data_IF_824873650599
#
_entry.id   IF_824873650599
#
_cell.length_a   1.000
_cell.length_b   1.000
_cell.length_c   1.000
_cell.angle_alpha   90.00
_cell.angle_beta   90.00
_cell.angle_gamma   90.00
#
_symmetry.space_group_name_H-M   'P 1'
#
loop_
_entity.id
_entity.type
_entity.pdbx_description
1 polymer ?
#
# COMPACT_ATOMS: atom_id res chain seq x y z
N UNK A 1 7.54 -3.29 -18.75
CA UNK A 1 6.95 -2.85 -17.44
C UNK A 1 7.95 -3.10 -16.10
N UNK A 2 8.44 -4.40 -15.80
CA UNK A 2 9.03 -4.27 -14.58
C UNK A 2 10.23 -3.41 -14.57
N UNK A 3 11.11 -3.01 -15.70
CA UNK A 3 12.22 -2.48 -15.93
C UNK A 3 12.02 -0.81 -15.87
N UNK A 4 10.24 -0.56 -15.50
CA UNK A 4 9.95 0.83 -15.93
C UNK A 4 9.68 1.27 -14.36
N UNK A 5 9.31 0.45 -13.83
CA UNK A 5 9.17 0.21 -12.16
C UNK A 5 10.34 0.87 -11.07
N UNK A 6 11.56 0.73 -11.78
CA UNK A 6 12.67 0.85 -11.28
C UNK A 6 13.20 2.43 -11.81
N UNK A 7 12.95 3.10 -13.09
CA UNK A 7 13.51 4.17 -13.44
C UNK A 7 11.91 5.14 -13.34
N UNK A 8 12.16 5.76 -12.06
CA UNK A 8 11.09 6.57 -11.65
C UNK A 8 12.03 8.09 -12.00
N UNK A 9 12.96 7.65 -12.19
CA UNK A 9 13.57 9.44 -12.71
C UNK A 9 13.71 10.13 -14.07
N UNK A 10 12.59 9.70 -14.77
CA UNK A 10 12.78 10.54 -15.94
C UNK A 10 11.16 10.84 -16.60
N UNK A 11 10.31 10.05 -15.41
CA UNK A 11 8.81 10.12 -15.81
C UNK A 11 8.14 11.39 -15.22
N UNK A 12 7.36 12.33 -16.25
CA UNK A 12 6.44 12.94 -15.86
C UNK A 12 4.76 11.95 -14.53
N UNK A 13 4.29 12.89 -13.56
CA UNK A 13 3.08 11.97 -13.03
C UNK A 13 1.73 11.39 -13.82
N UNK A 14 1.89 12.30 -14.88
CA UNK A 14 0.87 12.16 -15.94
C UNK A 14 1.16 10.18 -16.12
N UNK A 15 2.26 10.28 -17.34
CA UNK A 15 2.66 8.63 -17.85
C UNK A 15 3.13 8.18 -16.53
N UNK A 16 3.54 8.18 -15.16
CA UNK A 16 3.06 7.77 -14.11
C UNK A 16 2.11 6.87 -13.72
N UNK A 17 0.62 7.44 -13.76
CA UNK A 17 -0.18 7.77 -13.71
C UNK A 17 -0.79 6.43 -14.51
N UNK A 18 -0.73 6.92 -15.86
CA UNK A 18 -1.06 6.31 -17.27
C UNK A 18 -0.44 4.78 -16.83
N UNK A 19 1.10 4.80 -16.99
CA UNK A 19 1.64 3.58 -16.39
C UNK A 19 0.93 2.68 -15.52
N UNK A 20 0.73 2.69 -14.32
CA UNK A 20 0.11 2.30 -13.64
C UNK A 20 -1.67 1.69 -13.72
N UNK A 21 -2.34 2.49 -14.31
CA UNK A 21 -3.58 2.25 -14.89
C UNK A 21 -3.80 1.08 -15.98
N UNK A 22 -2.43 1.14 -16.53
CA UNK A 22 -1.99 0.59 -17.50
C UNK A 22 -1.67 -1.04 -16.97
N UNK A 23 -0.66 -1.34 -16.06
CA UNK A 23 -0.48 -2.01 -15.15
C UNK A 23 -1.30 -2.74 -14.63
N UNK A 24 -2.22 -1.79 -13.91
CA UNK A 24 -3.68 -2.82 -13.18
C UNK A 24 -4.60 -3.01 -14.06
N UNK A 25 -4.54 -2.87 -15.73
CA UNK A 25 -5.60 -3.49 -16.36
C UNK A 25 -4.99 -4.73 -16.88
N UNK A 26 -3.67 -4.55 -17.07
CA UNK A 26 -3.60 -5.94 -17.60
C UNK A 26 -3.13 -6.71 -16.45
N UNK A 27 -2.56 -6.80 -15.30
CA UNK A 27 -3.17 -7.72 -14.51
C UNK A 27 -4.43 -8.36 -14.50
N UNK A 28 -5.44 -7.09 -14.72
CA UNK A 28 -6.68 -7.79 -14.62
C UNK A 28 -7.19 -9.05 -16.06
N UNK A 29 -6.06 -8.55 -16.80
CA UNK A 29 -6.87 -9.53 -18.34
C UNK A 29 -5.98 -10.60 -18.39
N UNK A 30 -4.56 -10.59 -17.45
CA UNK A 30 -3.37 -11.93 -17.56
C UNK A 30 -3.38 -12.91 -16.82
N UNK A 31 -3.49 -14.29 -16.96
CA UNK A 31 -2.87 -14.84 -15.74
C UNK A 31 -1.81 -15.19 -15.42
N UNK A 32 -0.77 -14.47 -16.36
CA UNK A 32 0.57 -14.63 -16.22
C UNK A 32 1.68 -13.99 -15.61
N UNK A 33 2.50 -14.04 -14.74
CA UNK A 33 3.38 -12.78 -14.23
C UNK A 33 2.33 -12.27 -12.94
N UNK A 34 1.01 -12.18 -12.73
CA UNK A 34 0.29 -11.84 -12.11
C UNK A 34 1.18 -11.32 -10.60
N UNK A 35 1.66 -12.29 -9.66
CA UNK A 35 2.29 -11.77 -8.31
C UNK A 35 3.45 -10.81 -8.18
N UNK A 36 4.80 -10.84 -9.17
CA UNK A 36 5.26 -9.65 -9.15
C UNK A 36 5.11 -8.24 -9.60
N UNK A 37 3.71 -8.29 -10.70
CA UNK A 37 3.29 -6.99 -10.36
C UNK A 37 2.18 -5.99 -9.85
N UNK A 38 1.60 -7.06 -9.18
CA UNK A 38 0.74 -7.09 -7.41
C UNK A 38 1.99 -6.80 -6.55
N UNK A 39 2.60 -7.14 -6.73
CA UNK A 39 3.88 -6.74 -5.85
C UNK A 39 4.54 -5.46 -5.98
N UNK A 40 4.57 -5.09 -6.66
CA UNK A 40 4.96 -3.82 -7.60
C UNK A 40 3.94 -2.74 -7.39
N UNK A 41 2.71 -2.96 -7.26
CA UNK A 41 1.66 -2.29 -7.43
C UNK A 41 1.32 -1.51 -6.08
N UNK A 42 1.56 -2.73 -5.27
CA UNK A 42 1.32 -2.52 -3.63
C UNK A 42 2.14 -1.82 -3.58
N UNK A 43 3.48 -1.82 -3.32
CA UNK A 43 4.86 -0.89 -2.96
C UNK A 43 4.77 0.50 -3.63
N UNK A 44 4.06 0.84 -4.07
CA UNK A 44 4.11 2.18 -4.94
C UNK A 44 3.70 3.49 -3.71
N UNK A 45 3.28 3.13 -2.69
CA UNK A 45 3.44 4.35 -1.84
C UNK A 45 4.85 4.09 -1.01
N UNK A 46 5.46 2.85 -1.00
CA UNK A 46 6.84 2.68 0.11
C UNK A 46 7.81 3.02 -1.32
N UNK A 47 7.55 3.13 -2.68
CA UNK A 47 8.86 4.01 -3.09
C UNK A 47 8.89 5.14 -3.36
N UNK A 48 8.08 5.85 -2.94
CA UNK A 48 7.25 7.10 -2.97
C UNK A 48 6.11 7.21 -1.88
N UNK A 49 6.30 8.06 -0.80
CA UNK A 49 5.02 8.17 0.47
C UNK A 49 4.74 9.37 0.28
N UNK A 50 3.95 9.96 -0.64
CA UNK A 50 3.02 11.08 -1.00
C UNK A 50 1.76 10.33 -1.16
N UNK A 51 0.38 11.60 -0.68
CA UNK A 51 -0.48 11.50 -0.61
C UNK A 51 -1.23 10.98 -1.89
N UNK A 52 -0.29 11.46 -3.39
CA UNK A 52 -0.49 11.15 -4.95
C UNK A 52 -0.55 9.76 -4.83
N UNK A 53 0.45 8.99 -4.34
CA UNK A 53 0.97 7.79 -5.02
C UNK A 53 -0.21 6.85 -3.80
N UNK A 54 -0.43 7.28 -2.65
CA UNK A 54 -1.38 6.45 -1.89
C UNK A 54 -2.73 6.15 -2.58
N UNK A 55 -3.18 7.59 -3.41
CA UNK A 55 -4.18 7.62 -4.12
C UNK A 55 -3.95 6.85 -5.14
N UNK A 56 -3.33 7.33 -5.86
CA UNK A 56 -3.39 6.08 -7.12
C UNK A 56 -3.31 4.59 -6.30
N UNK A 57 -2.37 4.37 -6.23
CA UNK A 57 -2.04 2.79 -5.61
C UNK A 57 -3.62 1.82 -4.57
N UNK A 58 -4.53 2.98 -4.02
CA UNK A 58 -5.90 2.77 -3.77
C UNK A 58 -7.38 2.43 -4.82
N UNK A 59 -6.79 3.55 -5.85
CA UNK A 59 -7.89 3.25 -7.07
C UNK A 59 -7.57 1.73 -7.50
N UNK A 60 -6.01 2.01 -7.91
CA UNK A 60 -5.52 0.40 -8.34
C UNK A 60 -5.80 -0.59 -7.83
N UNK A 61 -5.61 -0.81 -6.29
CA UNK A 61 -6.23 -1.78 -5.54
C UNK A 61 -7.81 -2.18 -5.51
N UNK A 62 -8.71 -1.12 -5.64
CA UNK A 62 -9.76 -1.20 -5.26
C UNK A 62 -10.58 -1.89 -6.79
N UNK A 63 -9.96 -1.38 -7.74
CA UNK A 63 -10.02 -1.89 -8.91
C UNK A 63 -9.76 -3.25 -9.34
N UNK A 64 -8.64 -3.87 -8.76
CA UNK A 64 -8.16 -5.41 -8.76
C UNK A 64 -9.52 -5.97 -8.00
N UNK A 65 -9.42 -5.16 -7.15
CA UNK A 65 -10.35 -6.29 -6.02
C UNK A 65 -11.98 -6.55 -6.58
N UNK A 66 -11.99 -5.52 -7.36
CA UNK A 66 -13.72 -5.75 -8.05
C UNK A 66 -13.25 -6.41 -9.33
N UNK A 67 -12.84 -6.40 -9.85
CA UNK A 67 -12.38 -7.03 -11.17
C UNK A 67 -11.67 -8.48 -11.21
N UNK A 68 -10.94 -8.81 -10.00
CA UNK A 68 -10.26 -9.67 -9.99
C UNK A 68 -9.87 -10.66 -8.65
N UNK A 69 -11.46 -11.65 -8.60
CA UNK A 69 -11.88 -12.25 -7.41
C UNK A 69 -10.48 -13.12 -7.38
N UNK A 70 -9.82 -13.75 -8.10
CA UNK A 70 -8.68 -14.97 -8.34
C UNK A 70 -7.62 -14.17 -7.47
N UNK A 71 -7.57 -12.66 -7.55
CA UNK A 71 -5.73 -12.11 -7.18
C UNK A 71 -6.42 -11.21 -5.38
N UNK A 72 -7.70 -10.98 -5.07
CA UNK A 72 -7.73 -10.32 -3.85
C UNK A 72 -7.19 -10.93 -2.29
N UNK A 73 -6.87 -11.92 -2.41
CA UNK A 73 -5.79 -12.34 -1.25
C UNK A 73 -4.45 -12.07 -1.53
N UNK A 74 -3.81 -12.55 -2.59
CA UNK A 74 -2.79 -12.32 -3.03
C UNK A 74 -2.49 -10.45 -3.07
N UNK A 75 -3.23 -9.56 -3.60
CA UNK A 75 -3.37 -8.28 -3.71
C UNK A 75 -3.47 -7.89 -2.00
N UNK A 76 -3.59 -7.86 -1.18
CA UNK A 76 -4.32 -7.86 0.07
C UNK A 76 -2.95 -8.12 1.01
N UNK A 77 -2.31 -9.89 0.55
CA UNK A 77 -0.99 -10.03 1.67
C UNK A 77 0.04 -8.49 1.10
N UNK A 78 -0.10 -8.44 -0.41
CA UNK A 78 1.15 -7.40 -0.75
C UNK A 78 0.27 -6.35 -0.24
N UNK A 79 -0.44 -5.64 -0.02
CA UNK A 79 -0.98 -4.23 0.69
C UNK A 79 -0.07 -4.28 2.26
N UNK A 80 -0.97 -5.01 2.79
CA UNK A 80 -0.19 -5.36 4.06
C UNK A 80 1.37 -5.64 3.99
N UNK A 81 1.84 -6.19 3.35
CA UNK A 81 3.36 -7.29 3.19
C UNK A 81 4.31 -4.80 2.93
N UNK A 82 3.30 -4.27 2.16
CA UNK A 82 3.92 -2.98 1.68
C UNK A 82 4.02 -1.94 2.85
N UNK A 83 2.86 -2.04 3.75
CA UNK A 83 2.67 -0.71 5.17
C UNK A 83 3.71 -1.71 5.97
N UNK A 84 4.26 -3.00 6.03
CA UNK A 84 5.29 -3.43 7.12
C UNK A 84 6.80 -2.65 6.50
N UNK A 85 6.61 -2.85 5.46
CA UNK A 85 7.96 -2.14 4.27
C UNK A 85 8.06 -0.22 5.11
N UNK A 86 7.03 -0.07 5.29
CA UNK A 86 7.42 1.53 5.35
C UNK A 86 7.40 1.31 7.30
N UNK A 87 6.94 0.34 7.91
CA UNK A 87 7.81 1.01 9.08
C UNK A 87 9.24 -0.07 9.51
N UNK A 88 9.73 -0.83 8.35
CA UNK A 88 11.06 -1.08 8.57
C UNK A 88 12.00 0.51 7.54
N UNK A 89 10.92 1.05 6.64
CA UNK A 89 12.08 2.08 6.31
C UNK A 89 12.21 3.58 7.37
N UNK A 90 10.86 3.29 8.07
CA UNK A 90 10.92 4.36 9.77
C UNK A 90 10.49 5.63 8.70
N UNK A 91 9.33 5.60 7.99
CA UNK A 91 8.63 6.86 7.09
C UNK A 91 7.33 6.80 7.83
N UNK A 92 6.91 7.72 7.44
CA UNK A 92 5.41 8.38 8.00
C UNK A 92 4.99 8.19 9.72
N UNK A 93 4.35 7.80 10.05
CA UNK A 93 3.80 7.67 11.23
C UNK A 93 5.37 6.90 11.99
N UNK A 94 6.00 5.97 11.25
CA UNK A 94 7.26 5.15 11.95
C UNK A 94 8.02 5.69 12.00
N UNK A 95 7.97 7.29 11.07
CA UNK A 95 9.47 8.47 11.46
C UNK A 95 9.71 8.80 12.98
N UNK A 96 9.81 8.07 14.10
CA UNK A 96 10.15 8.73 15.51
C UNK A 96 11.63 9.29 15.75
N UNK A 97 11.64 9.96 16.35
CA UNK A 97 13.22 10.19 16.35
C UNK A 97 13.35 9.80 17.71
N UNK A 98 14.62 8.89 17.88
CA UNK A 98 14.40 8.16 18.88
C UNK A 98 14.87 8.73 20.31
N UNK A 99 15.43 10.34 19.99
CA UNK A 99 16.09 11.06 20.97
C UNK A 99 15.20 12.55 21.04
N UNK A 100 14.19 12.66 21.73
CA UNK A 100 13.77 14.07 21.47
C UNK A 100 14.75 14.54 22.41
N UNK A 101 15.88 15.26 21.67
CA UNK A 101 16.63 16.56 22.56
C UNK A 101 15.65 17.97 23.08
N UNK A 102 16.02 18.19 24.19
CA UNK A 102 14.81 18.97 24.73
C UNK A 102 14.63 20.14 24.13
N UNK A 103 15.56 20.72 22.99
CA UNK A 103 15.38 21.85 22.17
C UNK A 103 15.09 21.44 20.35
N UNK A 104 14.89 20.01 20.43
CA UNK A 104 14.20 19.44 19.10
C UNK A 104 12.96 19.92 18.56
N UNK A 105 12.29 20.72 17.67
CA UNK A 105 11.45 20.85 17.30
C UNK A 105 10.71 19.67 17.60
N UNK A 106 9.02 19.21 17.65
CA UNK A 106 8.68 17.95 17.65
C UNK A 106 8.70 17.83 16.35
N UNK A 107 9.35 16.78 15.58
CA UNK A 107 8.89 16.52 13.89
C UNK A 107 7.62 16.04 14.11
N UNK A 108 6.62 16.43 13.48
CA UNK A 108 5.53 15.63 13.20
C UNK A 108 5.18 15.07 12.15
N UNK A 109 5.17 13.85 12.60
CA UNK A 109 5.23 12.73 11.37
C UNK A 109 4.16 12.85 10.80
N UNK A 110 4.65 12.72 9.46
CA UNK A 110 3.67 12.66 8.15
C UNK A 110 3.15 11.76 8.30
N UNK A 111 1.34 11.46 8.94
CA UNK A 111 0.30 10.93 8.87
C UNK A 111 -0.41 10.31 7.78
N UNK A 112 -0.64 11.28 7.12
CA UNK A 112 -1.84 11.73 5.99
C UNK A 112 -1.76 10.45 4.76
N UNK A 113 -0.77 10.00 4.64
CA UNK A 113 -0.73 8.75 3.86
C UNK A 113 -1.03 7.43 4.56
N UNK A 114 -0.59 6.99 5.94
CA UNK A 114 -0.84 6.05 6.22
C UNK A 114 -2.31 6.08 6.88
N UNK A 115 -3.19 7.90 7.14
CA UNK A 115 -4.46 8.01 7.15
C UNK A 115 -5.35 7.64 6.33
N UNK A 116 -5.13 7.84 5.30
CA UNK A 116 -5.75 6.98 4.02
C UNK A 116 -5.78 5.49 3.46
N UNK A 117 -4.43 5.62 4.29
CA UNK A 117 -3.78 3.70 3.70
C UNK A 117 -4.88 2.64 5.12
N UNK A 118 -5.24 3.37 6.31
CA UNK A 118 -5.89 2.85 7.52
C UNK A 118 -7.46 2.77 7.07
N UNK A 119 -7.82 4.43 6.55
CA UNK A 119 -9.66 4.04 6.02
C UNK A 119 -9.18 2.94 4.88
N UNK A 120 -8.56 3.11 3.70
CA UNK A 120 -8.65 1.67 2.99
C UNK A 120 -8.69 0.53 3.54
N UNK A 121 -7.97 0.00 4.51
CA UNK A 121 -8.18 -1.11 5.02
C UNK A 121 -9.28 -1.54 6.03
N UNK A 122 -9.62 -0.60 6.86
CA UNK A 122 -11.08 -0.16 7.39
C UNK A 122 -12.41 -0.83 6.80
N UNK A 123 -12.53 0.68 5.58
CA UNK A 123 -12.95 -0.08 4.66
C UNK A 123 -13.26 -1.61 3.54
N UNK A 124 -12.18 -2.05 3.72
CA UNK A 124 -11.60 -3.20 3.20
C UNK A 124 -11.98 -4.39 4.22
N UNK A 125 -11.79 -4.25 5.48
CA UNK A 125 -12.68 -5.16 6.92
C UNK A 125 -14.03 -5.16 6.78
N UNK A 126 -14.32 -3.54 6.01
CA UNK A 126 -15.93 -3.56 6.32
C UNK A 126 -16.95 -4.19 5.26
N UNK A 127 -16.26 -4.34 4.43
CA UNK A 127 -16.60 -5.19 3.10
C UNK A 127 -16.66 -6.66 3.92
N UNK A 128 -15.13 -7.04 3.86
CA UNK A 128 -14.64 -9.05 3.58
C UNK A 128 -15.00 -9.43 5.23
N UNK A 129 -15.68 -8.49 6.35
CA UNK A 129 -16.52 -9.49 7.51
C UNK A 129 -16.96 -10.61 7.52
N UNK A 130 -18.58 -10.31 6.54
CA UNK A 130 -19.02 -11.25 6.51
C UNK A 130 -18.98 -12.78 5.55
N UNK A 131 -18.07 -12.72 4.37
CA UNK A 131 -18.10 -13.47 3.73
C UNK A 131 -16.62 -13.97 3.11
N UNK A 132 -15.57 -13.41 3.78
CA UNK A 132 -13.92 -14.07 3.38
C UNK A 132 -12.98 -13.79 5.07
N UNK A 133 -13.23 -15.44 5.33
CA UNK A 133 -12.41 -15.44 6.57
C UNK A 133 -10.84 -15.52 6.56
N UNK A 134 -10.73 -15.70 5.27
CA UNK A 134 -8.51 -15.39 5.09
C UNK A 134 -8.66 -14.07 5.13
N UNK A 135 -9.23 -13.18 3.68
CA UNK A 135 -9.03 -11.91 4.19
C UNK A 135 -9.45 -11.47 5.92
N UNK A 136 -10.29 -11.19 6.26
CA UNK A 136 -10.07 -11.57 7.93
C UNK A 136 -8.76 -11.28 8.42
N UNK A 137 -8.46 -12.78 8.32
CA UNK A 137 -7.45 -13.41 9.09
C UNK A 137 -6.23 -12.45 8.72
N UNK A 138 -5.89 -12.30 7.60
CA UNK A 138 -4.99 -11.48 7.17
C UNK A 138 -5.18 -9.52 7.56
N UNK A 139 -6.02 -9.09 7.54
CA UNK A 139 -6.37 -7.67 8.05
C UNK A 139 -5.84 -7.70 9.78
N UNK A 140 -6.69 -9.01 10.48
CA UNK A 140 -6.67 -8.81 11.66
C UNK A 140 -4.71 -9.32 12.23
N UNK A 141 -4.32 -9.49 11.19
CA UNK A 141 -2.62 -10.15 11.59
C UNK A 141 -1.97 -8.58 11.19
N UNK A 142 -2.23 -8.06 10.70
CA UNK A 142 -1.41 -6.72 10.19
C UNK A 142 -2.21 -5.47 11.39
N UNK A 143 -2.84 -5.49 11.71
CA UNK A 143 -3.73 -4.70 12.10
C UNK A 143 -2.93 -4.99 13.73
N UNK A 144 -3.14 -6.41 14.15
CA UNK A 144 -2.93 -6.99 15.93
C UNK A 144 -1.10 -6.54 15.79
N UNK A 145 -0.62 -6.93 14.64
CA UNK A 145 1.24 -6.23 14.91
C UNK A 145 1.57 -5.00 14.89
N UNK A 146 0.61 -3.97 14.24
CA UNK A 146 0.87 -2.94 14.47
C UNK A 146 0.31 -1.77 15.78
N UNK A 147 -0.84 -2.47 16.26
CA UNK A 147 -1.19 -1.75 17.54
C UNK A 147 -0.66 -2.39 18.70
N UNK A 148 0.77 -3.35 18.93
CA UNK A 148 1.32 -3.48 19.37
C UNK A 148 2.72 -2.30 19.60
N UNK A 149 2.73 -1.37 18.41
CA UNK A 149 4.15 -0.73 18.04
C UNK A 149 3.24 1.05 18.78
N UNK A 150 2.15 0.81 18.36
CA UNK A 150 1.70 2.40 18.97
C UNK A 150 1.02 2.27 20.02
N UNK A 151 0.66 1.18 20.95
CA UNK A 151 0.50 1.25 22.19
C UNK A 151 1.59 1.07 23.22
#
# INVERSE_FOLDING_TARGET
ILKRFNEKSNMSQLEFSDFFMLSTSYICVTKRFVRKMIYQLCNLPVIDFSVDYIKLAIESWEWIFTSCKYHQISLLSAICSAWESTRYKNVGIFDFDPQPNSDTKIRIANSQVHDLWIIFLLDRFNIVKFYSPPQVKILAQTIGQNLKIIL
#
